data_IF_754283489263
#
_entry.id   IF_754283489263
#
_cell.length_a   1.000
_cell.length_b   1.000
_cell.length_c   1.000
_cell.angle_alpha   90.00
_cell.angle_beta   90.00
_cell.angle_gamma   90.00
#
_symmetry.space_group_name_H-M   'P 1'
#
loop_
_entity.id
_entity.type
_entity.pdbx_description
1 polymer ?
#
# COMPACT_ATOMS: atom_id res chain seq x y z
N UNK A 1 -9.13 0.28 8.13
CA UNK A 1 -7.66 0.53 8.10
C UNK A 1 -6.77 -0.31 9.07
N UNK A 2 -7.23 -0.59 10.31
CA UNK A 2 -6.53 -1.41 11.33
C UNK A 2 -5.09 -0.84 11.66
N UNK A 3 -4.96 0.41 12.19
CA UNK A 3 -3.67 1.07 12.53
C UNK A 3 -2.83 1.49 11.29
N UNK A 4 -2.22 0.52 10.59
CA UNK A 4 -1.43 0.77 9.36
C UNK A 4 -1.47 -0.40 8.31
N UNK A 5 -2.52 -1.26 8.29
CA UNK A 5 -2.64 -2.36 7.30
C UNK A 5 -2.89 -1.77 5.88
N UNK A 6 -4.04 -1.10 5.68
CA UNK A 6 -4.38 -0.43 4.39
C UNK A 6 -3.40 0.76 4.08
N UNK A 7 -3.05 1.75 4.98
CA UNK A 7 -2.08 2.84 4.68
C UNK A 7 -0.74 2.39 4.03
N UNK A 8 -0.01 1.42 4.62
CA UNK A 8 1.26 0.91 4.02
C UNK A 8 1.02 0.06 2.73
N UNK A 9 -0.04 -0.78 2.66
CA UNK A 9 -0.37 -1.58 1.46
C UNK A 9 -0.82 -0.81 0.18
N UNK A 10 -1.40 0.41 0.30
CA UNK A 10 -1.81 1.23 -0.87
C UNK A 10 -0.65 2.08 -1.39
N UNK A 11 0.00 2.80 -0.46
CA UNK A 11 1.20 3.66 -0.70
C UNK A 11 2.33 2.85 -1.43
N UNK A 12 2.70 1.69 -0.85
CA UNK A 12 3.71 0.76 -1.42
C UNK A 12 3.32 0.15 -2.80
N UNK A 13 2.04 -0.27 -2.98
CA UNK A 13 1.51 -0.83 -4.25
C UNK A 13 1.62 0.16 -5.45
N UNK A 14 0.80 1.24 -5.42
CA UNK A 14 0.79 2.32 -6.45
C UNK A 14 2.23 2.75 -6.86
N UNK A 15 3.10 3.11 -5.87
CA UNK A 15 4.54 3.48 -6.10
C UNK A 15 5.31 2.38 -6.92
N UNK A 16 5.29 1.09 -6.50
CA UNK A 16 5.93 -0.04 -7.26
C UNK A 16 5.12 -0.41 -8.58
N UNK A 17 4.14 0.45 -8.98
CA UNK A 17 3.24 0.35 -10.16
C UNK A 17 2.34 -0.85 -9.87
N UNK A 18 1.39 -0.66 -8.93
CA UNK A 18 0.44 -1.73 -8.47
C UNK A 18 1.18 -3.07 -8.02
N UNK A 19 2.45 -2.92 -7.55
CA UNK A 19 3.39 -3.95 -7.09
C UNK A 19 3.57 -5.07 -8.15
N UNK A 20 4.22 -4.66 -9.27
CA UNK A 20 4.55 -5.56 -10.41
C UNK A 20 5.37 -6.82 -9.99
#
# INVERSE_FOLDING_TARGET
EVLYLKPLAGVYRSLKKQLE
#
